data_IF_410172684182
#
_entry.id   IF_410172684182
#
_cell.length_a   1.000
_cell.length_b   1.000
_cell.length_c   1.000
_cell.angle_alpha   90.00
_cell.angle_beta   90.00
_cell.angle_gamma   90.00
#
_symmetry.space_group_name_H-M   'P 1'
#
loop_
_entity.id
_entity.type
_entity.pdbx_description
1 polymer ?
#
# COMPACT_ATOMS: atom_id res chain seq x y z
N UNK A 1 -4.69 -14.14 -23.95
CA UNK A 1 -3.94 -15.09 -23.69
C UNK A 1 -4.62 -16.30 -23.41
N UNK A 2 -4.80 -17.40 -24.25
CA UNK A 2 -5.20 -18.68 -23.54
C UNK A 2 -3.72 -19.69 -23.28
N UNK A 3 -4.11 -19.85 -22.41
CA UNK A 3 -2.95 -20.90 -21.87
C UNK A 3 -3.38 -22.45 -21.46
N UNK A 4 -2.79 -23.30 -21.85
CA UNK A 4 -3.16 -24.86 -20.97
C UNK A 4 -3.72 -24.61 -19.44
N UNK A 5 -3.19 -23.96 -18.48
CA UNK A 5 -3.56 -23.57 -17.04
C UNK A 5 -5.10 -22.62 -17.08
N UNK A 6 -5.52 -22.22 -18.28
CA UNK A 6 -6.80 -21.52 -17.69
C UNK A 6 -6.49 -19.61 -18.83
N UNK A 7 -7.11 -19.08 -19.08
CA UNK A 7 -6.82 -17.76 -19.49
C UNK A 7 -6.26 -16.47 -19.31
N UNK A 8 -5.31 -16.03 -19.44
CA UNK A 8 -4.39 -15.11 -18.90
C UNK A 8 -5.37 -13.72 -19.56
N UNK A 9 -5.33 -13.02 -17.70
CA UNK A 9 -5.82 -11.81 -18.21
C UNK A 9 -5.02 -10.44 -17.73
N UNK A 10 -5.54 -9.28 -17.99
CA UNK A 10 -4.62 -8.22 -17.54
C UNK A 10 -4.30 -8.29 -16.39
N UNK A 11 -4.77 -8.31 -15.43
CA UNK A 11 -4.76 -8.30 -13.97
C UNK A 11 -3.81 -9.43 -13.60
N UNK A 12 -3.77 -10.43 -14.08
CA UNK A 12 -3.03 -11.38 -14.08
C UNK A 12 -1.40 -11.52 -14.28
N UNK A 13 -1.11 -10.44 -15.79
CA UNK A 13 0.13 -10.25 -16.03
C UNK A 13 0.10 -8.99 -14.91
N UNK A 14 -0.39 -7.99 -14.71
CA UNK A 14 -0.18 -7.04 -13.48
C UNK A 14 -0.06 -7.23 -12.10
N UNK A 15 -0.66 -8.50 -11.95
CA UNK A 15 0.33 -8.70 -10.50
C UNK A 15 1.32 -9.94 -10.88
N UNK A 16 2.05 -10.09 -11.77
CA UNK A 16 2.77 -10.35 -11.71
C UNK A 16 4.09 -9.21 -11.84
N UNK A 17 3.38 -8.41 -12.12
CA UNK A 17 4.61 -6.79 -12.74
C UNK A 17 4.46 -7.00 -10.79
N UNK A 18 3.69 -6.36 -10.26
CA UNK A 18 3.46 -5.58 -8.75
C UNK A 18 4.10 -6.31 -8.28
N UNK A 19 4.20 -7.81 -7.85
CA UNK A 19 4.99 -8.67 -7.10
C UNK A 19 6.66 -8.29 -7.33
N UNK A 20 6.99 -8.17 -8.86
CA UNK A 20 8.28 -8.16 -9.11
C UNK A 20 8.64 -6.44 -8.39
N UNK A 21 7.87 -5.41 -8.74
CA UNK A 21 8.07 -4.48 -8.09
C UNK A 21 8.54 -4.78 -6.79
N UNK A 22 7.61 -5.46 -6.26
CA UNK A 22 7.90 -5.37 -4.37
C UNK A 22 8.76 -5.90 -4.00
N UNK A 23 9.22 -7.39 -4.85
CA UNK A 23 10.72 -8.08 -4.54
C UNK A 23 12.07 -6.93 -4.55
N UNK A 24 11.93 -6.76 -5.54
CA UNK A 24 12.84 -5.07 -6.45
C UNK A 24 13.36 -4.00 -5.10
N UNK A 25 12.64 -3.65 -4.03
CA UNK A 25 13.06 -2.95 -3.20
C UNK A 25 13.15 -3.11 -1.75
N UNK A 26 11.72 -4.02 -1.35
CA UNK A 26 11.73 -5.03 -0.64
C UNK A 26 13.10 -5.93 -0.12
N UNK A 27 14.19 -6.47 -0.94
CA UNK A 27 15.10 -7.48 -0.55
C UNK A 27 15.65 -6.45 -0.26
N UNK A 28 16.81 -5.70 -0.88
CA UNK A 28 17.24 -4.96 -0.69
C UNK A 28 17.33 -4.23 0.65
N UNK A 29 16.06 -3.55 0.88
CA UNK A 29 15.80 -2.67 2.26
C UNK A 29 15.78 -3.66 3.15
N UNK A 30 15.05 -5.25 3.18
CA UNK A 30 15.40 -5.92 4.37
C UNK A 30 16.95 -6.85 4.77
N UNK A 31 17.80 -6.82 3.49
CA UNK A 31 18.99 -6.80 3.65
C UNK A 31 19.72 -5.85 4.86
N UNK A 32 19.55 -4.22 4.18
CA UNK A 32 19.84 -3.33 5.02
C UNK A 32 19.15 -3.13 6.34
N UNK A 33 17.89 -3.09 6.44
CA UNK A 33 17.64 -3.42 7.75
C UNK A 33 17.93 -4.31 8.99
N UNK A 34 18.28 -5.56 8.28
CA UNK A 34 18.93 -6.76 8.82
C UNK A 34 20.34 -6.28 9.98
N UNK A 35 21.15 -5.21 9.33
CA UNK A 35 22.40 -4.47 9.88
C UNK A 35 22.49 -3.07 10.37
N UNK A 36 21.27 -2.37 9.82
CA UNK A 36 21.03 -0.89 10.39
C UNK A 36 20.10 -0.67 11.54
N UNK A 37 19.45 -1.77 11.28
CA UNK A 37 17.92 -1.31 12.39
C UNK A 37 18.83 -1.26 13.82
N UNK A 38 18.14 -0.52 14.83
CA UNK A 38 18.38 -0.58 16.01
C UNK A 38 17.71 -1.23 17.28
N UNK A 39 16.63 -1.39 16.85
CA UNK A 39 15.53 -2.41 17.09
C UNK A 39 15.89 -3.95 16.88
N UNK A 40 16.18 -4.49 17.80
CA UNK A 40 16.32 -6.39 17.63
C UNK A 40 15.10 -6.61 16.73
N UNK A 41 14.23 -6.73 16.78
CA UNK A 41 12.79 -6.93 16.38
C UNK A 41 12.65 -6.59 15.07
N UNK A 42 13.18 -5.31 14.49
CA UNK A 42 13.01 -4.55 13.78
C UNK A 42 13.86 -5.15 12.18
N UNK A 43 15.65 -6.00 12.57
CA UNK A 43 16.33 -6.60 12.41
C UNK A 43 16.13 -7.90 12.31
N UNK A 44 15.32 -8.49 13.19
CA UNK A 44 15.15 -10.16 12.32
C UNK A 44 13.84 -9.85 11.45
N UNK A 45 12.96 -8.77 11.33
CA UNK A 45 11.82 -8.96 10.49
C UNK A 45 11.92 -8.30 9.00
N UNK A 46 13.35 -7.62 9.14
CA UNK A 46 14.43 -7.32 8.01
C UNK A 46 14.59 -8.78 6.52
N UNK A 47 15.64 -9.18 8.00
CA UNK A 47 16.00 -10.56 7.12
C UNK A 47 15.09 -11.71 7.02
N UNK A 48 13.67 -11.82 7.41
CA UNK A 48 12.36 -12.19 7.20
C UNK A 48 11.92 -11.69 5.91
N UNK A 49 11.77 -10.31 5.67
CA UNK A 49 11.07 -9.66 4.67
C UNK A 49 12.16 -10.16 3.41
N UNK A 50 13.51 -9.81 3.52
CA UNK A 50 14.20 -10.22 2.60
C UNK A 50 14.12 -11.76 2.24
N UNK A 51 14.55 -12.72 2.72
CA UNK A 51 14.35 -14.08 2.71
C UNK A 51 12.46 -14.86 1.64
N UNK A 52 11.76 -13.70 2.53
CA UNK A 52 10.54 -14.27 1.51
C UNK A 52 10.29 -13.73 -0.06
N UNK A 53 10.70 -12.48 0.16
CA UNK A 53 11.07 -11.81 -1.06
C UNK A 53 12.08 -12.37 -1.93
N UNK A 54 12.89 -12.94 -1.39
CA UNK A 54 13.80 -13.80 -2.39
C UNK A 54 13.17 -14.95 -2.81
N UNK A 55 12.73 -15.50 -2.30
CA UNK A 55 11.25 -16.74 -2.45
C UNK A 55 10.63 -16.39 -3.33
N UNK A 56 9.50 -15.56 -3.18
CA UNK A 56 8.68 -14.70 -4.00
C UNK A 56 9.24 -14.35 -5.53
N UNK A 57 10.40 -13.91 -5.55
CA UNK A 57 10.94 -13.16 -6.78
C UNK A 57 11.55 -13.93 -7.50
N UNK A 58 11.63 -15.39 -6.85
CA UNK A 58 12.14 -16.85 -7.87
C UNK A 58 10.85 -16.77 -8.52
N UNK A 59 9.64 -17.32 -7.55
CA UNK A 59 8.74 -17.85 -7.87
C UNK A 59 7.91 -16.77 -9.44
N UNK A 60 7.83 -15.70 -8.86
CA UNK A 60 7.49 -14.86 -9.80
C UNK A 60 8.23 -14.80 -11.72
N UNK A 61 9.55 -14.73 -11.64
CA UNK A 61 10.30 -14.85 -12.09
C UNK A 61 10.31 -16.21 -13.15
N UNK A 62 9.51 -17.63 -12.77
CA UNK A 62 9.85 -18.56 -12.79
C UNK A 62 8.06 -18.71 -13.60
N UNK A 63 7.20 -18.25 -12.81
CA UNK A 63 5.87 -17.73 -13.41
C UNK A 63 5.70 -16.46 -14.55
N UNK A 64 6.51 -16.35 -14.75
CA UNK A 64 6.59 -15.32 -15.78
C UNK A 64 7.08 -15.71 -17.26
N UNK A 65 7.92 -16.56 -17.19
CA UNK A 65 8.72 -17.12 -18.04
C UNK A 65 8.13 -18.09 -18.75
N UNK A 66 7.21 -19.41 -17.57
CA UNK A 66 6.36 -19.63 -18.04
C UNK A 66 5.18 -19.38 -19.07
N UNK A 67 4.73 -17.85 -18.87
CA UNK A 67 3.96 -17.55 -19.86
C UNK A 67 4.37 -16.46 -21.15
N UNK A 68 6.15 -16.55 -20.92
CA UNK A 68 6.67 -15.67 -21.81
C UNK A 68 6.42 -14.19 -21.62
N UNK A 69 5.76 -14.06 -20.27
CA UNK A 69 6.04 -12.08 -19.99
C UNK A 69 7.65 -12.29 -20.13
N UNK A 70 7.45 -11.04 -19.85
CA UNK A 70 8.99 -10.17 -19.32
C UNK A 70 8.14 -9.27 -17.89
N UNK A 71 9.09 -9.15 -16.76
CA UNK A 71 9.19 -8.18 -15.64
C UNK A 71 9.94 -7.35 -15.39
N UNK A 72 9.66 -6.53 -14.62
CA UNK A 72 10.29 -5.20 -13.90
C UNK A 72 12.31 -5.65 -13.42
N UNK A 73 13.04 -5.51 -14.04
CA UNK A 73 14.10 -5.30 -13.64
C UNK A 73 15.12 -4.40 -12.59
N UNK A 74 14.36 -3.27 -12.47
CA UNK A 74 14.56 -2.29 -11.48
C UNK A 74 13.28 -1.40 -10.51
N UNK A 75 13.22 -0.96 -9.73
CA UNK A 75 12.37 -0.37 -9.09
C UNK A 75 11.62 0.54 -9.57
N UNK A 76 10.50 1.05 -9.58
CA UNK A 76 9.65 2.16 -10.08
C UNK A 76 10.62 3.23 -9.14
N UNK A 77 10.41 4.52 -9.75
CA UNK A 77 10.91 5.84 -9.07
C UNK A 77 9.92 6.20 -7.34
N UNK A 78 8.93 5.72 -7.57
CA UNK A 78 8.37 6.22 -6.03
C UNK A 78 9.02 5.42 -5.29
N UNK A 79 9.24 3.93 -5.63
CA UNK A 79 9.99 2.98 -4.88
C UNK A 79 11.52 3.00 -4.48
N UNK A 80 12.32 3.56 -5.57
CA UNK A 80 13.23 4.11 -5.30
C UNK A 80 13.08 5.48 -4.07
N UNK A 81 12.48 6.29 -4.29
CA UNK A 81 12.77 7.55 -3.35
C UNK A 81 12.00 6.87 -1.66
N UNK A 82 11.36 5.91 -1.55
CA UNK A 82 11.11 4.85 -0.42
C UNK A 82 12.69 4.39 0.02
N UNK A 83 13.37 3.63 -1.09
CA UNK A 83 14.73 3.17 -0.65
C UNK A 83 15.47 4.49 -0.40
N UNK A 84 15.75 5.47 -0.68
CA UNK A 84 16.62 6.50 -0.77
C UNK A 84 16.12 7.31 1.02
N UNK A 85 14.88 7.66 0.94
CA UNK A 85 14.03 7.72 2.19
C UNK A 85 14.63 7.49 3.90
N UNK A 86 14.85 5.67 3.47
CA UNK A 86 14.56 4.78 4.46
C UNK A 86 16.29 5.05 4.94
N UNK A 87 17.16 5.19 3.65
CA UNK A 87 18.39 4.76 4.01
C UNK A 87 18.95 5.89 4.41
N UNK A 88 18.74 7.48 4.09
CA UNK A 88 18.95 8.43 4.96
C UNK A 88 18.58 8.72 6.13
N UNK A 89 17.89 7.44 6.90
CA UNK A 89 17.74 7.59 8.43
C UNK A 89 18.58 6.62 9.53
N UNK A 90 18.64 6.75 10.35
CA UNK A 90 19.53 6.41 11.51
C UNK A 90 18.44 5.74 12.46
N UNK A 91 18.45 4.91 13.27
CA UNK A 91 18.43 5.04 14.79
C UNK A 91 17.13 4.66 14.72
N UNK A 92 16.31 4.98 15.70
CA UNK A 92 14.37 4.90 15.79
C UNK A 92 13.59 5.42 14.32
N UNK A 93 14.29 6.76 14.04
CA UNK A 93 13.99 6.96 12.98
C UNK A 93 13.89 6.39 11.51
N UNK A 94 15.10 4.95 11.30
CA UNK A 94 15.21 4.53 10.74
C UNK A 94 14.07 3.23 10.75
N UNK A 95 13.79 3.12 11.79
CA UNK A 95 13.23 1.48 12.24
C UNK A 95 11.34 2.19 11.88
N UNK A 96 11.52 3.01 12.39
CA UNK A 96 10.08 3.78 11.89
C UNK A 96 9.71 4.15 10.97
N UNK A 97 10.50 4.44 9.85
CA UNK A 97 9.97 4.56 8.46
C UNK A 97 10.33 3.37 7.75
N UNK A 98 10.81 2.47 8.28
CA UNK A 98 11.10 0.77 7.86
C UNK A 98 9.46 0.22 7.46
N UNK A 99 9.18 0.66 9.24
CA UNK A 99 7.96 -0.42 9.62
C UNK A 99 6.61 0.47 8.66
N UNK A 100 6.70 1.72 8.80
CA UNK A 100 5.56 2.45 8.27
C UNK A 100 5.47 2.52 6.89
N UNK A 101 6.62 2.26 5.93
CA UNK A 101 6.42 1.89 4.37
C UNK A 101 5.82 0.67 3.61
N UNK A 102 7.03 -0.15 4.41
CA UNK A 102 6.38 -1.28 4.22
C UNK A 102 4.70 -2.21 4.90
N UNK A 103 4.26 -1.90 5.73
CA UNK A 103 3.06 -1.70 5.95
C UNK A 103 1.95 -1.29 5.18
N UNK A 104 2.13 -0.24 4.55
CA UNK A 104 1.58 0.81 4.30
C UNK A 104 1.45 0.16 2.61
N UNK A 105 2.55 -0.38 1.79
CA UNK A 105 2.43 -0.99 1.13
C UNK A 105 1.97 -2.38 0.68
N UNK A 106 1.70 -3.22 1.81
CA UNK A 106 1.67 -4.41 1.77
C UNK A 106 -0.20 -4.41 1.53
N UNK A 107 -0.57 -3.07 2.74
CA UNK A 107 -2.03 -2.84 2.95
C UNK A 107 -2.73 -2.12 1.65
N UNK A 108 -2.16 -1.92 0.59
CA UNK A 108 -1.93 -1.11 -0.89
C UNK A 108 -2.23 -2.49 -1.36
N UNK A 109 -0.74 -3.48 -1.93
CA UNK A 109 -1.02 -4.43 -2.94
C UNK A 109 -2.26 -5.57 -2.27
N UNK A 110 -2.66 -5.87 -1.00
CA UNK A 110 -3.17 -7.26 -0.32
C UNK A 110 -4.47 -7.19 -1.25
N UNK A 111 -5.29 -5.93 -1.38
CA UNK A 111 -7.16 -6.23 -1.88
C UNK A 111 -6.49 -6.33 -4.14
N UNK A 112 -5.67 -5.63 -4.44
CA UNK A 112 -5.11 -6.74 -5.59
C UNK A 112 -4.86 -7.98 -5.48
N UNK A 113 -3.98 -8.37 -4.56
CA UNK A 113 -3.67 -9.84 -4.50
C UNK A 113 -5.06 -10.60 -4.32
N UNK A 114 -5.47 -10.19 -3.68
CA UNK A 114 -6.75 -10.93 -2.99
C UNK A 114 -8.16 -11.00 -4.18
N UNK A 115 -8.34 -9.52 -5.22
CA UNK A 115 -8.99 -9.82 -6.62
C UNK A 115 -8.30 -10.41 -7.48
N UNK A 116 -7.08 -10.55 -8.04
CA UNK A 116 -6.82 -11.46 -8.39
C UNK A 116 -7.08 -13.13 -8.21
N UNK A 117 -6.64 -13.20 -6.90
CA UNK A 117 -7.09 -15.09 -6.48
C UNK A 117 -8.62 -15.26 -6.27
N UNK A 118 -9.58 -14.36 -6.58
CA UNK A 118 -10.78 -14.66 -6.59
C UNK A 118 -11.73 -14.65 -7.81
N UNK A 119 -10.64 -13.98 -8.84
CA UNK A 119 -11.35 -13.38 -9.92
C UNK A 119 -10.50 -14.34 -11.07
N UNK A 120 -9.43 -15.07 -10.90
CA UNK A 120 -8.60 -15.40 -12.41
C UNK A 120 -9.16 -16.68 -12.38
N UNK A 121 -8.88 -17.29 -13.63
CA UNK A 121 -10.04 -18.20 -14.25
C UNK A 121 -8.27 -19.46 -14.48
N UNK A 122 -6.98 -19.11 -14.24
CA UNK A 122 -5.75 -19.26 -14.48
C UNK A 122 -5.20 -20.24 -13.31
N UNK A 123 -5.23 -21.35 -12.95
CA UNK A 123 -4.53 -22.15 -12.29
C UNK A 123 -3.16 -21.95 -11.55
N UNK A 124 -2.21 -21.40 -12.02
CA UNK A 124 -1.07 -20.77 -12.30
C UNK A 124 -0.96 -19.75 -11.03
N UNK A 125 -2.00 -19.19 -12.26
CA UNK A 125 -1.42 -17.60 -11.45
C UNK A 125 -2.69 -17.52 -10.01
N UNK A 126 -3.55 -18.32 -10.11
CA UNK A 126 -4.41 -18.84 -8.60
C UNK A 126 -3.50 -19.06 -7.78
N UNK A 127 -2.43 -19.91 -7.98
CA UNK A 127 -1.39 -20.34 -6.90
C UNK A 127 -0.90 -19.55 -6.45
N UNK A 128 -0.11 -18.75 -7.65
CA UNK A 128 0.47 -17.38 -7.24
C UNK A 128 0.18 -16.66 -6.61
N UNK A 129 -0.75 -16.15 -6.64
CA UNK A 129 -1.90 -15.04 -6.11
C UNK A 129 -2.03 -15.67 -4.39
N UNK A 130 -1.77 -16.88 -4.31
CA UNK A 130 -1.98 -17.58 -2.74
C UNK A 130 -0.86 -17.40 -2.33
N UNK A 131 -0.19 -17.83 -2.90
CA UNK A 131 1.82 -17.43 -2.22
C UNK A 131 1.70 -15.67 -1.99
N UNK A 132 1.45 -15.29 -2.33
CA UNK A 132 1.21 -13.49 -2.74
C UNK A 132 0.34 -13.27 -1.50
N UNK A 133 -0.99 -13.57 -1.01
CA UNK A 133 -1.63 -13.86 0.20
C UNK A 133 -1.23 -14.31 1.43
N UNK A 134 -0.47 -15.33 1.42
CA UNK A 134 0.60 -15.70 2.88
C UNK A 134 1.39 -15.05 3.04
N UNK A 135 2.41 -14.46 2.21
CA UNK A 135 3.35 -13.22 2.37
C UNK A 135 2.88 -12.42 2.76
N UNK A 136 2.33 -11.45 2.20
CA UNK A 136 1.42 -10.31 2.76
C UNK A 136 1.06 -10.34 3.78
N UNK A 137 -0.05 -10.83 4.03
CA UNK A 137 -0.28 -11.49 5.60
C UNK A 137 0.39 -11.70 6.77
N UNK A 138 1.92 -12.07 6.59
CA UNK A 138 2.51 -12.51 7.66
C UNK A 138 3.49 -11.52 7.58
N UNK A 139 4.03 -10.67 6.24
CA UNK A 139 4.57 -9.25 6.55
C UNK A 139 3.78 -8.15 7.44
N UNK A 140 2.63 -7.85 7.16
CA UNK A 140 1.69 -7.15 8.33
C UNK A 140 2.04 -7.41 9.66
N UNK A 141 1.54 -8.62 9.86
CA UNK A 141 1.56 -9.25 10.70
C UNK A 141 3.25 -9.21 11.61
N UNK A 142 4.03 -9.69 11.32
CA UNK A 142 5.35 -9.16 11.46
C UNK A 142 5.64 -7.83 11.61
N UNK A 143 4.94 -6.56 11.10
CA UNK A 143 5.23 -5.06 10.80
C UNK A 143 4.59 -4.76 12.07
N UNK A 144 3.51 -5.44 12.09
CA UNK A 144 2.58 -4.67 13.48
C UNK A 144 3.21 -5.43 14.95
N UNK A 145 3.70 -6.43 15.17
CA UNK A 145 4.24 -6.82 16.08
C UNK A 145 5.85 -6.04 16.21
N UNK A 146 6.15 -5.58 16.14
CA UNK A 146 6.82 -4.19 16.30
C UNK A 146 6.43 -3.05 17.16
N UNK A 147 4.98 -3.00 17.03
CA UNK A 147 4.81 -1.75 18.07
C UNK A 147 5.08 -0.20 17.67
N UNK A 148 5.29 -0.24 16.25
CA UNK A 148 5.99 0.92 15.73
C UNK A 148 5.08 1.36 14.21
N UNK A 149 4.16 0.37 14.57
CA UNK A 149 2.96 0.69 13.35
C UNK A 149 2.32 1.59 13.65
N UNK A 150 2.38 3.48 13.39
CA UNK A 150 1.57 3.96 13.50
C UNK A 150 0.83 4.66 11.87
N UNK A 151 0.29 5.72 12.33
CA UNK A 151 -1.33 6.27 11.72
C UNK A 151 -0.32 6.35 9.94
N UNK A 152 1.06 6.39 10.06
CA UNK A 152 1.48 6.25 8.73
C UNK A 152 1.66 4.84 8.24
N UNK A 153 1.48 4.12 8.68
CA UNK A 153 1.55 2.38 8.21
C UNK A 153 -0.01 2.35 7.36
N UNK A 154 -0.64 2.89 7.93
CA UNK A 154 -2.30 2.54 7.19
C UNK A 154 -2.47 3.39 6.33
N UNK A 155 -1.91 4.75 5.90
CA UNK A 155 -2.03 5.61 5.01
C UNK A 155 -1.81 4.49 3.21
N UNK A 156 -2.21 5.56 2.15
CA UNK A 156 -1.75 4.89 1.14
C UNK A 156 -0.46 5.33 0.76
N UNK A 157 0.45 4.85 0.36
CA UNK A 157 2.06 5.17 -0.20
C UNK A 157 2.01 6.25 -0.66
N UNK A 158 2.87 7.00 -0.88
CA UNK A 158 3.18 8.35 -1.58
C UNK A 158 4.70 8.52 -1.55
N UNK A 159 5.19 9.16 -2.69
CA UNK A 159 6.73 9.13 -2.87
C UNK A 159 7.35 9.87 -1.81
N UNK A 160 8.16 10.08 -1.45
CA UNK A 160 9.83 10.42 -0.25
C UNK A 160 8.76 11.98 -0.11
N UNK A 161 8.74 12.30 0.88
CA UNK A 161 8.17 13.51 1.12
C UNK A 161 6.64 13.71 1.81
N UNK A 162 5.98 12.36 1.54
CA UNK A 162 4.72 12.33 1.33
C UNK A 162 4.35 12.04 3.37
N UNK A 163 5.30 11.18 4.06
CA UNK A 163 5.01 11.29 5.26
C UNK A 163 4.91 12.29 6.41
N UNK A 164 6.15 13.46 6.01
CA UNK A 164 6.04 14.59 6.89
C UNK A 164 4.24 15.27 6.73
N UNK A 165 3.87 15.23 5.39
CA UNK A 165 2.63 15.45 5.71
C UNK A 165 1.62 14.71 6.17
N UNK A 166 1.81 13.26 6.51
CA UNK A 166 0.47 12.58 7.75
C UNK A 166 0.85 12.81 8.40
N UNK A 167 2.05 12.78 8.95
CA UNK A 167 2.37 13.14 10.90
C UNK A 167 2.05 14.53 10.86
N UNK A 168 1.93 16.00 9.95
CA UNK A 168 1.57 16.93 9.99
C UNK A 168 -0.07 17.07 9.86
N UNK A 169 -0.88 16.47 9.31
CA UNK A 169 -2.58 15.79 9.13
C UNK A 169 -2.87 15.23 10.35
N UNK A 170 -1.92 14.77 10.99
CA UNK A 170 -2.83 14.10 12.05
C UNK A 170 -2.60 15.06 13.23
N UNK A 171 -2.41 16.15 13.20
CA UNK A 171 -2.56 17.13 14.16
C UNK A 171 -4.09 18.01 13.18
N UNK A 172 -5.16 16.78 14.01
CA UNK A 172 -6.52 17.28 13.60
C UNK A 172 -6.93 17.99 11.71
N UNK A 173 -6.91 17.88 10.88
CA UNK A 173 -7.40 18.03 9.78
C UNK A 173 -9.12 17.26 9.73
N UNK A 174 -9.66 17.86 9.68
CA UNK A 174 -11.72 18.10 9.60
C UNK A 174 -11.91 16.86 9.04
N UNK A 175 -12.37 15.94 9.78
CA UNK A 175 -13.20 14.82 9.29
C UNK A 175 -14.34 15.04 8.60
N UNK A 176 -14.27 14.04 7.28
CA UNK A 176 -14.81 14.45 5.72
C UNK A 176 -16.36 14.53 6.54
N UNK A 177 -16.98 13.64 7.10
CA UNK A 177 -18.50 13.48 7.53
C UNK A 177 -18.97 14.55 8.60
N UNK A 178 -18.07 15.85 8.76
CA UNK A 178 -18.13 17.14 9.30
C UNK A 178 -18.44 18.25 7.82
N UNK A 179 -18.11 17.73 7.29
CA UNK A 179 -17.87 18.68 6.10
C UNK A 179 -19.19 18.68 5.39
N UNK A 180 -19.81 17.23 5.48
CA UNK A 180 -21.11 16.76 5.28
C UNK A 180 -22.52 17.38 5.77
N UNK A 181 -22.24 17.77 7.26
CA UNK A 181 -23.62 18.16 8.20
C UNK A 181 -23.26 19.89 8.32
N UNK A 182 -22.44 20.35 8.02
CA UNK A 182 -22.36 21.69 7.77
C UNK A 182 -22.42 22.40 6.54
N UNK A 183 -22.41 21.73 5.22
CA UNK A 183 -23.37 22.14 4.44
C UNK A 183 -24.52 21.88 3.98
N UNK A 184 -25.51 20.39 5.17
CA UNK A 184 -26.87 20.34 4.87
C UNK A 184 -27.39 21.44 5.77
N UNK A 185 -26.34 21.67 7.17
CA UNK A 185 -27.04 23.07 7.91
C UNK A 185 -27.15 24.67 7.16
N UNK A 186 -26.08 24.85 6.51
CA UNK A 186 -26.42 26.36 6.13
C UNK A 186 -27.75 26.31 5.11
N UNK A 187 -27.51 25.26 4.13
CA UNK A 187 -28.87 25.31 3.14
C UNK A 187 -30.06 25.50 3.22
N UNK A 188 -30.67 24.70 4.31
CA UNK A 188 -31.81 24.95 5.20
C UNK A 188 -32.14 26.20 5.86
N UNK A 189 -31.01 26.90 6.24
CA UNK A 189 -30.98 28.15 7.38
C UNK A 189 -31.19 28.92 5.87
N UNK A 190 -30.32 29.03 4.88
CA UNK A 190 -30.62 30.14 4.16
C UNK A 190 -32.01 30.24 2.81
N UNK A 191 -32.42 28.63 3.28
CA UNK A 191 -33.45 29.19 2.23
C UNK A 191 -35.07 29.04 2.93
N UNK A 192 -34.87 28.87 4.56
CA UNK A 192 -35.78 29.80 5.20
C UNK A 192 -35.87 31.10 5.58
N UNK A 193 -34.60 31.86 5.78
CA UNK A 193 -34.48 33.05 5.50
C UNK A 193 -34.84 33.90 4.19
N UNK A 194 -34.81 33.42 3.23
CA UNK A 194 -35.72 33.98 1.72
C UNK A 194 -37.09 33.57 1.81
N UNK A 195 -37.50 32.06 2.64
CA UNK A 195 -39.30 32.16 2.95
C UNK A 195 -39.64 33.66 3.81
N UNK A 196 -39.08 33.77 4.45
CA UNK A 196 -39.63 34.65 5.27
C UNK A 196 -39.65 36.12 5.07
N UNK A 197 -38.18 36.46 4.26
CA UNK A 197 -38.16 37.65 3.54
C UNK A 197 -38.87 38.03 2.69
N UNK A 198 -40.01 37.50 2.04
CA UNK A 198 -40.22 37.12 0.69
C UNK A 198 -41.93 38.51 1.07
N UNK A 199 -41.57 39.80 0.39
CA UNK A 199 -42.64 41.12 0.55
C UNK A 199 -44.03 40.40 0.15
N UNK A 200 -44.97 40.69 0.60
CA UNK A 200 -46.50 40.30 0.57
C UNK A 200 -46.97 41.32 -0.34
N UNK A 201 -46.97 40.90 -1.96
CA UNK A 201 -47.74 42.04 -2.67
C UNK A 201 -49.17 42.67 -2.54
N UNK A 202 -49.01 43.72 -2.45
CA UNK A 202 -50.36 44.35 -2.28
C UNK A 202 -51.50 44.26 -3.42
N UNK A 203 -52.56 43.34 -2.33
CA UNK A 203 -53.80 42.63 -2.99
C UNK A 203 -54.54 44.60 -3.37
N UNK A 204 -55.45 44.73 -5.17
CA UNK A 204 -56.08 45.45 -5.44
C UNK A 204 -56.91 45.01 -5.64
#
# INVERSE_FOLDING_TARGET
MDTPSGPLTANDRELLNRVRLAGLWEMPMGELTATKASNERVKQIGKMIMLDHMMLDALTKKTAAGFGLTTPDVPNPTQQSWMEEIDALEGDAFDQAFVARLRAAHGQIFPFIAKVRSGTRNDVIRGFAQAGIDVVMKHMTLLESTGLAGDASFAEPQPAGGIINATLASNEGPNMWVILTVTAAGVVLTVLLLRVLRPRRPVR
#
